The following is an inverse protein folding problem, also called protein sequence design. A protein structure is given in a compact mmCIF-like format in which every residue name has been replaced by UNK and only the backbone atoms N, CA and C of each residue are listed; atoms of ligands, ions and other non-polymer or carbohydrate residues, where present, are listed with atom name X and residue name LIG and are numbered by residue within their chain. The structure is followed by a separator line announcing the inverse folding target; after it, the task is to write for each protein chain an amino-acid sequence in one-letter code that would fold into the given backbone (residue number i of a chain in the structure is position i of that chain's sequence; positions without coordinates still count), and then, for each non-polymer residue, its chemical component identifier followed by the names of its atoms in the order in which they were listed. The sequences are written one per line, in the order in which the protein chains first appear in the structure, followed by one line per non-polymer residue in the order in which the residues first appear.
data_IF_647422065798
#
_entry.id   IF_647422065798
#
_cell.length_a   1.000
_cell.length_b   1.000
_cell.length_c   1.000
_cell.angle_alpha   90.00
_cell.angle_beta   90.00
_cell.angle_gamma   90.00
#
_symmetry.space_group_name_H-M   'P 1'
#
loop_
_entity.id
_entity.type
_entity.pdbx_description
1 polymer ?
#
# COMPACT_ATOMS: atom_id res chain seq x y z
N UNK A 1 -10.61 4.09 -13.64
CA UNK A 1 -11.21 5.74 -12.81
C UNK A 1 -10.34 6.40 -13.49
N UNK A 2 -10.73 7.44 -14.35
CA UNK A 2 -10.31 8.57 -14.36
C UNK A 2 -9.86 9.72 -13.65
N UNK A 3 -8.24 9.77 -13.03
CA UNK A 3 -8.36 11.10 -12.12
C UNK A 3 -8.71 11.77 -12.43
N UNK A 4 -9.57 13.14 -11.80
CA UNK A 4 -9.27 13.88 -12.51
C UNK A 4 -8.61 14.57 -12.18
N UNK A 5 -7.80 15.64 -12.44
CA UNK A 5 -6.48 16.33 -12.19
C UNK A 5 -6.83 17.11 -10.95
N UNK A 6 -5.65 17.45 -10.03
CA UNK A 6 -6.11 18.18 -8.68
C UNK A 6 -6.63 19.81 -8.99
N UNK A 7 -6.10 20.00 -10.20
CA UNK A 7 -6.91 21.19 -10.72
C UNK A 7 -8.38 21.58 -11.13
N UNK A 8 -8.58 20.11 -11.29
CA UNK A 8 -10.50 19.99 -11.19
C UNK A 8 -10.97 19.98 -10.13
N UNK A 9 -10.27 19.55 -9.33
CA UNK A 9 -11.01 19.11 -7.70
C UNK A 9 -11.50 20.44 -7.21
N UNK A 10 -12.82 20.48 -6.89
CA UNK A 10 -13.19 21.98 -6.05
C UNK A 10 -12.01 22.44 -5.04
N UNK A 11 -12.62 23.57 -4.53
CA UNK A 11 -11.89 23.97 -3.54
C UNK A 11 -12.37 23.40 -2.22
N UNK A 12 -13.65 23.30 -1.94
CA UNK A 12 -14.33 23.03 -0.99
C UNK A 12 -14.18 21.00 -0.47
N UNK A 13 -13.83 20.34 -1.76
CA UNK A 13 -13.46 19.07 -1.53
C UNK A 13 -11.93 19.41 -1.26
N UNK A 14 -10.98 20.07 -1.85
CA UNK A 14 -9.61 19.72 -1.34
C UNK A 14 -9.43 20.45 0.11
N UNK A 15 -9.91 21.90 0.38
CA UNK A 15 -10.57 22.26 1.83
C UNK A 15 -10.11 21.10 2.91
N UNK A 16 -11.94 20.23 2.61
CA UNK A 16 -12.02 19.42 3.04
C UNK A 16 -11.18 18.16 3.48
N UNK A 17 -10.76 17.96 2.40
CA UNK A 17 -9.67 16.70 2.64
C UNK A 17 -8.45 17.10 3.22
N UNK A 18 -7.82 18.19 3.05
CA UNK A 18 -6.55 18.65 3.81
C UNK A 18 -6.88 18.73 5.63
N UNK A 19 -7.86 19.62 5.37
CA UNK A 19 -8.05 19.51 7.06
C UNK A 19 -8.38 18.27 7.89
N UNK A 20 -8.93 17.29 6.96
CA UNK A 20 -9.58 15.92 7.68
C UNK A 20 -8.32 15.34 8.20
N UNK A 21 -7.10 15.29 6.75
CA UNK A 21 -5.96 14.26 6.65
C UNK A 21 -4.97 14.96 7.68
N UNK A 22 -4.81 16.26 7.58
CA UNK A 22 -4.18 16.76 8.48
C UNK A 22 -4.50 16.49 10.08
N UNK A 23 -6.11 16.75 10.68
CA UNK A 23 -6.41 15.93 11.89
C UNK A 23 -6.17 14.76 12.37
N UNK A 24 -6.13 13.91 11.18
CA UNK A 24 -6.08 12.55 11.46
C UNK A 24 -4.17 11.97 11.51
N UNK A 25 -3.50 12.80 11.02
CA UNK A 25 -1.88 12.76 10.85
C UNK A 25 -1.98 13.20 12.37
N UNK A 26 -2.27 13.78 13.34
CA UNK A 26 -1.86 14.13 14.75
C UNK A 26 -0.63 14.99 14.47
N UNK A 27 -0.25 15.61 13.39
CA UNK A 27 0.78 16.59 13.43
C UNK A 27 0.84 17.95 13.29
N UNK A 28 1.31 19.02 14.31
CA UNK A 28 0.94 20.12 14.42
C UNK A 28 1.52 21.40 12.73
N UNK A 29 2.54 20.23 12.09
CA UNK A 29 2.93 21.03 11.11
C UNK A 29 1.95 21.09 10.01
N UNK A 30 1.34 19.10 9.48
CA UNK A 30 0.73 19.28 8.91
C UNK A 30 -1.01 20.02 8.98
N UNK A 31 -1.32 20.43 10.15
CA UNK A 31 -2.56 21.18 10.68
C UNK A 31 -1.93 22.40 9.94
N UNK A 32 -1.33 23.31 10.43
CA UNK A 32 -0.58 24.65 10.38
C UNK A 32 -0.75 24.95 8.70
N UNK A 33 -0.23 23.87 7.56
CA UNK A 33 -0.22 23.57 6.11
C UNK A 33 -1.76 23.63 5.87
N UNK A 34 -1.98 23.11 6.50
CA UNK A 34 -3.68 22.54 5.85
C UNK A 34 -4.08 23.77 6.00
N UNK A 35 -4.14 24.64 7.47
CA UNK A 35 -5.15 25.86 7.40
C UNK A 35 -4.39 26.91 6.92
N UNK A 36 -3.23 27.08 6.50
CA UNK A 36 -2.64 28.12 5.50
C UNK A 36 -3.16 27.87 3.83
N UNK A 37 -3.05 26.66 3.37
CA UNK A 37 -4.29 26.43 2.17
C UNK A 37 -5.24 26.52 2.49
N UNK A 38 -6.42 26.15 3.67
CA UNK A 38 -7.93 26.50 3.74
C UNK A 38 -7.95 28.35 3.41
N UNK A 39 -7.64 29.13 4.55
CA UNK A 39 -7.31 30.20 4.76
C UNK A 39 -7.87 31.09 3.17
N UNK A 40 -5.96 30.47 2.48
CA UNK A 40 -5.52 31.21 1.41
C UNK A 40 -6.76 30.89 -0.12
N UNK A 41 -7.15 30.07 -0.02
CA UNK A 41 -8.13 29.03 -0.61
C UNK A 41 -9.46 29.72 -0.68
N UNK A 42 -10.41 29.89 0.45
CA UNK A 42 -11.69 30.00 0.40
C UNK A 42 -11.52 31.78 0.42
N UNK A 43 -10.34 32.67 1.01
CA UNK A 43 -10.40 33.86 0.69
C UNK A 43 -10.41 34.51 -0.92
N UNK A 44 -9.58 33.95 -1.61
CA UNK A 44 -9.59 34.39 -3.08
C UNK A 44 -10.12 33.50 -3.85
N UNK A 45 -11.07 33.43 -3.34
CA UNK A 45 -12.17 32.40 -4.71
C UNK A 45 -12.69 33.53 -5.69
N UNK A 46 -13.30 34.54 -4.99
CA UNK A 46 -13.87 35.39 -5.75
C UNK A 46 -13.01 36.61 -6.70
N UNK A 47 -11.56 36.91 -5.89
CA UNK A 47 -10.30 37.62 -6.69
C UNK A 47 -9.78 36.64 -7.73
N UNK A 48 -9.42 35.75 -7.74
CA UNK A 48 -9.12 34.26 -8.56
C UNK A 48 -10.14 33.83 -9.96
N UNK A 49 -11.46 34.62 -9.44
CA UNK A 49 -12.57 33.96 -10.26
C UNK A 49 -12.96 35.05 -11.41
N UNK A 50 -12.63 36.08 -10.44
CA UNK A 50 -13.40 37.46 -11.21
C UNK A 50 -12.43 38.66 -11.52
N UNK A 51 -11.65 38.75 -10.61
CA UNK A 51 -10.66 39.78 -10.80
C UNK A 51 -8.97 38.97 -10.59
N UNK A 52 -8.08 37.71 -11.56
CA UNK A 52 -7.29 37.88 -11.53
C UNK A 52 -6.02 38.35 -11.16
N UNK A 53 -6.20 39.83 -11.86
CA UNK A 53 -4.90 40.50 -12.31
C UNK A 53 -5.06 41.46 -11.06
N UNK A 54 -6.13 41.46 -10.25
CA UNK A 54 -6.33 42.56 -8.88
C UNK A 54 -5.82 42.10 -8.11
N UNK A 55 -4.47 42.53 -7.19
CA UNK A 55 -4.01 42.56 -6.04
C UNK A 55 -4.79 42.82 -4.59
N UNK A 56 -5.26 41.71 -4.08
CA UNK A 56 -6.39 43.14 -3.10
C UNK A 56 -4.97 41.95 -1.44
N UNK A 57 -4.99 42.67 -0.52
CA UNK A 57 -4.50 42.63 0.64
C UNK A 57 -5.77 41.20 0.81
N UNK A 58 -4.77 40.15 1.55
CA UNK A 58 -5.09 38.81 2.65
C UNK A 58 -6.49 39.51 3.39
N UNK A 59 -6.30 40.39 4.23
CA UNK A 59 -7.23 40.49 5.31
C UNK A 59 -8.41 41.09 4.27
N UNK A 60 -7.91 42.51 3.32
CA UNK A 60 -9.38 42.71 2.54
C UNK A 60 -10.35 41.78 2.21
N UNK A 61 -9.25 40.16 1.35
CA UNK A 61 -10.33 38.99 0.96
C UNK A 61 -10.82 38.60 2.05
N UNK A 62 -10.20 38.37 3.42
CA UNK A 62 -10.58 37.18 4.73
C UNK A 62 -12.12 37.91 5.23
N UNK A 63 -11.86 39.42 5.42
CA UNK A 63 -12.99 40.04 5.80
C UNK A 63 -14.36 40.17 4.84
N UNK A 64 -14.34 40.13 3.53
CA UNK A 64 -15.45 39.90 2.19
C UNK A 64 -16.17 38.26 2.63
N UNK A 65 -14.79 37.31 2.84
CA UNK A 65 -15.85 35.94 3.29
C UNK A 65 -16.29 36.06 4.35
N UNK A 66 -16.44 36.78 5.41
CA UNK A 66 -16.76 36.61 6.79
C UNK A 66 -15.46 36.10 7.88
N UNK A 67 -14.16 35.75 7.48
CA UNK A 67 -13.75 35.11 7.97
C UNK A 67 -13.19 36.08 9.21
N UNK A 68 -12.67 35.62 10.72
CA UNK A 68 -12.67 36.30 11.87
C UNK A 68 -10.85 36.59 11.35
N UNK A 69 -10.34 38.10 11.50
CA UNK A 69 -8.98 39.19 11.09
C UNK A 69 -8.09 38.07 11.86
N UNK A 70 -8.15 37.22 13.04
CA UNK A 70 -6.42 36.50 13.30
C UNK A 70 -6.67 35.13 12.97
N UNK A 71 -7.28 34.43 11.62
CA UNK A 71 -7.27 33.95 10.78
C UNK A 71 -6.93 34.17 10.03
N UNK A 72 -6.57 35.72 9.28
CA UNK A 72 -5.89 35.93 8.19
C UNK A 72 -4.18 36.22 8.75
N UNK A 73 -4.21 36.43 10.11
CA UNK A 73 -3.06 36.48 10.91
C UNK A 73 -1.82 35.25 10.99
N UNK A 74 -3.01 34.29 11.64
CA UNK A 74 -2.83 32.77 11.80
C UNK A 74 -2.09 32.63 10.34
N UNK A 75 -2.65 32.36 9.16
CA UNK A 75 -2.24 32.37 8.47
C UNK A 75 -0.55 32.82 7.76
N UNK A 76 -0.42 34.25 7.96
CA UNK A 76 0.32 35.22 7.71
C UNK A 76 1.59 34.34 8.30
N UNK A 77 1.37 34.21 10.04
CA UNK A 77 2.29 33.53 10.98
C UNK A 77 2.81 32.24 10.23
N UNK A 78 2.20 31.03 9.71
CA UNK A 78 2.87 30.23 9.34
C UNK A 78 3.12 30.78 7.67
N UNK A 79 2.93 31.06 6.79
CA UNK A 79 3.83 31.21 6.18
C UNK A 79 5.06 32.16 6.11
N UNK A 80 5.18 33.46 6.90
CA UNK A 80 6.33 34.06 6.73
C UNK A 80 6.93 34.27 8.22
N UNK A 81 5.94 34.12 9.05
CA UNK A 81 5.89 34.10 10.88
C UNK A 81 6.85 33.03 11.44
N UNK A 82 6.92 33.21 12.87
CA UNK A 82 7.12 31.69 13.76
C UNK A 82 5.56 30.64 13.75
N UNK A 83 6.19 29.30 13.31
CA UNK A 83 4.86 28.34 13.81
C UNK A 83 3.81 28.38 14.99
N UNK A 84 2.89 28.50 14.60
CA UNK A 84 1.61 28.82 16.01
C UNK A 84 1.63 27.60 16.97
N UNK A 85 1.25 28.13 17.97
CA UNK A 85 0.70 26.96 19.20
C UNK A 85 -0.24 26.09 18.56
N UNK A 86 -0.14 24.83 18.86
CA UNK A 86 -0.57 24.00 18.94
C UNK A 86 -2.44 24.50 19.38
N UNK A 87 -2.61 25.29 20.47
CA UNK A 87 -4.01 25.43 20.80
C UNK A 87 -4.50 26.54 20.01
N UNK A 88 -3.96 27.30 18.74
CA UNK A 88 -4.26 28.63 18.22
C UNK A 88 -4.73 27.72 16.94
N UNK A 89 -3.66 26.62 16.43
CA UNK A 89 -4.09 25.79 15.11
C UNK A 89 -5.35 24.90 15.28
N UNK A 90 -5.71 24.47 16.78
CA UNK A 90 -6.67 23.75 17.00
C UNK A 90 -8.40 24.59 16.51
N UNK A 91 -7.96 25.98 17.45
CA UNK A 91 -8.81 26.40 17.26
C UNK A 91 -9.33 27.02 15.46
N UNK A 92 -8.54 27.31 14.90
CA UNK A 92 -8.42 27.51 13.61
C UNK A 92 -9.00 26.15 12.52
N UNK A 93 -8.65 25.30 13.10
CA UNK A 93 -9.48 23.93 12.62
C UNK A 93 -10.74 23.57 13.02
N UNK A 94 -11.34 23.86 14.21
CA UNK A 94 -12.38 23.87 14.58
C UNK A 94 -13.43 25.08 14.06
N UNK A 95 -12.83 26.00 14.03
CA UNK A 95 -13.41 27.38 12.84
C UNK A 95 -13.47 26.88 11.86
N UNK A 96 -12.69 26.19 11.10
CA UNK A 96 -12.26 26.09 9.55
C UNK A 96 -13.62 24.75 9.33
N UNK A 97 -13.59 23.75 9.97
CA UNK A 97 -14.12 22.82 9.94
C UNK A 97 -16.18 22.98 10.29
N UNK A 98 -16.29 23.83 11.07
CA UNK A 98 -17.83 24.25 11.00
C UNK A 98 -18.08 24.65 9.65
N UNK A 99 -17.55 26.09 9.43
CA UNK A 99 -17.36 26.42 7.90
C UNK A 99 -17.66 25.43 6.76
N UNK A 100 -16.87 24.34 6.71
CA UNK A 100 -16.85 23.31 5.64
C UNK A 100 -18.27 22.48 6.14
N UNK A 101 -18.76 22.50 6.95
CA UNK A 101 -19.71 21.73 7.41
C UNK A 101 -21.15 22.47 6.88
N UNK A 102 -20.83 23.82 7.37
CA UNK A 102 -22.31 24.54 6.71
C UNK A 102 -22.03 24.26 5.22
N UNK A 103 -21.34 24.43 4.61
CA UNK A 103 -20.97 24.72 3.17
C UNK A 103 -22.05 23.14 2.49
N UNK A 104 -21.51 21.75 3.08
CA UNK A 104 -21.90 20.34 2.84
C UNK A 104 -22.95 20.04 3.27
N UNK A 105 -23.73 20.94 4.32
CA UNK A 105 -24.98 20.79 5.08
C UNK A 105 -26.03 21.76 3.64
N UNK A 106 -25.50 22.44 3.67
CA UNK A 106 -26.30 23.17 2.68
C UNK A 106 -26.34 22.93 0.82
N UNK A 107 -25.28 22.35 0.64
CA UNK A 107 -25.32 21.54 -0.83
C UNK A 107 -25.78 20.09 -0.81
N UNK A 108 -25.65 19.43 -0.03
CA UNK A 108 -25.92 17.99 0.88
C UNK A 108 -28.03 18.02 1.02
N UNK A 109 -28.12 18.37 1.58
CA UNK A 109 -29.70 18.50 2.14
C UNK A 109 -30.59 17.86 1.15
N UNK A 110 -30.48 18.25 -0.53
CA UNK A 110 -31.34 17.09 -1.46
C UNK A 110 -30.64 15.94 -1.49
N UNK A 111 -29.73 15.86 -1.20
CA UNK A 111 -29.43 13.88 -0.93
C UNK A 111 -29.19 13.42 0.09
N UNK A 112 -30.18 13.95 1.71
CA UNK A 112 -30.61 13.50 2.45
C UNK A 112 -31.33 12.08 2.31
N UNK A 113 -32.19 12.02 1.69
CA UNK A 113 -33.32 11.18 1.69
C UNK A 113 -32.95 10.33 0.21
N UNK A 114 -31.71 10.27 -0.30
CA UNK A 114 -31.07 9.08 -0.94
C UNK A 114 -30.02 8.93 -0.27
N UNK A 115 -29.33 9.28 0.39
CA UNK A 115 -28.72 8.77 1.91
C UNK A 115 -29.45 7.55 2.77
N UNK A 116 -30.08 8.11 2.92
CA UNK A 116 -31.39 6.83 4.02
C UNK A 116 -31.61 6.25 3.28
N UNK A 117 -32.06 5.86 1.70
CA UNK A 117 -32.11 5.27 1.24
C UNK A 117 -31.58 4.26 0.68
N UNK A 118 -30.16 4.41 0.57
CA UNK A 118 -28.89 3.86 0.24
C UNK A 118 -28.58 3.42 1.34
N UNK A 119 -28.38 3.60 2.66
CA UNK A 119 -28.03 2.93 4.22
C UNK A 119 -28.85 2.16 4.09
N UNK A 120 -30.14 1.86 4.32
CA UNK A 120 -31.20 1.24 4.39
C UNK A 120 -31.02 -0.19 3.60
N UNK A 121 -30.68 0.24 2.06
CA UNK A 121 -30.76 -0.78 1.28
C UNK A 121 -29.36 -2.10 1.28
N UNK A 122 -27.93 -1.29 1.74
CA UNK A 122 -26.45 -1.06 2.05
C UNK A 122 -26.35 -2.35 3.39
N UNK A 123 -27.57 -2.37 4.44
CA UNK A 123 -27.74 -2.79 5.41
C UNK A 123 -28.10 -4.07 5.59
N UNK A 124 -29.25 -3.96 4.47
CA UNK A 124 -30.28 -5.35 4.24
C UNK A 124 -29.33 -6.66 3.17
N UNK A 125 -28.34 -5.54 2.31
CA UNK A 125 -27.19 -6.29 1.85
C UNK A 125 -26.25 -7.09 2.81
N UNK A 126 -25.86 -5.96 3.60
CA UNK A 126 -25.15 -6.90 4.04
C UNK A 126 -25.63 -7.84 5.37
N UNK A 127 -26.75 -7.83 5.58
CA UNK A 127 -27.68 -9.14 6.25
C UNK A 127 -27.66 -10.40 5.83
N UNK A 128 -27.64 -10.29 4.06
CA UNK A 128 -27.70 -11.10 3.08
C UNK A 128 -26.52 -11.82 2.99
N UNK A 129 -25.74 -11.36 3.20
CA UNK A 129 -24.00 -11.72 3.18
C UNK A 129 -23.52 -11.97 4.57
N UNK A 130 -24.46 -12.15 5.37
CA UNK A 130 -23.84 -12.58 6.45
C UNK A 130 -24.36 -13.95 6.84
N UNK A 131 -26.12 -13.91 6.28
CA UNK A 131 -26.94 -15.06 6.06
C UNK A 131 -26.11 -16.01 5.23
N UNK A 132 -25.48 -15.61 3.98
CA UNK A 132 -24.70 -16.52 3.17
C UNK A 132 -23.67 -17.60 3.73
N UNK A 133 -22.52 -16.44 4.17
CA UNK A 133 -21.59 -16.71 4.66
C UNK A 133 -21.80 -17.30 6.21
N UNK A 134 -22.58 -17.71 6.85
CA UNK A 134 -22.46 -18.49 7.72
C UNK A 134 -23.22 -19.50 7.97
N UNK A 135 -24.00 -19.71 6.60
CA UNK A 135 -24.91 -20.88 6.33
C UNK A 135 -23.54 -21.83 5.54
N UNK A 136 -22.80 -21.11 4.46
CA UNK A 136 -21.75 -22.05 3.91
C UNK A 136 -20.23 -22.18 4.12
N UNK A 137 -19.47 -21.55 5.42
CA UNK A 137 -18.97 -21.83 5.99
C UNK A 137 -18.93 -22.65 7.42
N UNK A 138 -20.17 -22.76 8.05
CA UNK A 138 -20.34 -23.26 8.82
C UNK A 138 -21.04 -24.46 9.23
N UNK A 139 -22.02 -24.62 7.90
CA UNK A 139 -22.46 -26.28 7.63
C UNK A 139 -22.82 -26.74 6.11
N UNK A 140 -22.23 -26.96 5.40
CA UNK A 140 -22.53 -27.04 4.36
C UNK A 140 -23.86 -28.30 3.50
N UNK A 141 -24.33 -28.22 4.32
CA UNK A 141 -25.96 -28.47 4.14
C UNK A 141 -27.25 -28.54 3.21
N UNK A 142 -27.11 -27.01 3.87
CA UNK A 142 -28.30 -26.33 2.90
C UNK A 142 -28.06 -25.09 1.95
N UNK A 143 -28.88 -25.32 0.28
CA UNK A 143 -28.30 -24.66 -0.41
C UNK A 143 -29.83 -23.51 -1.05
N UNK A 144 -29.47 -22.39 -0.74
CA UNK A 144 -30.24 -21.61 -1.38
C UNK A 144 -29.65 -20.08 -2.44
N UNK A 145 -29.11 -20.72 -3.54
CA UNK A 145 -28.29 -19.96 -4.63
C UNK A 145 -29.99 -18.48 -5.07
N UNK A 146 -31.34 -18.77 -4.45
CA UNK A 146 -32.10 -17.49 -4.30
C UNK A 146 -31.60 -16.20 -3.49
N UNK A 147 -31.11 -16.39 -2.45
CA UNK A 147 -30.32 -15.25 -1.49
C UNK A 147 -29.70 -13.91 -2.35
N UNK A 148 -28.67 -14.43 -3.18
CA UNK A 148 -27.71 -13.70 -3.86
C UNK A 148 -28.44 -13.03 -4.94
N UNK A 149 -29.59 -13.35 -5.30
CA UNK A 149 -30.32 -12.56 -6.86
C UNK A 149 -31.33 -11.26 -5.90
N UNK A 150 -31.45 -11.02 -4.51
CA UNK A 150 -31.85 -9.82 -3.95
C UNK A 150 -30.70 -8.72 -3.71
N UNK A 151 -29.62 -9.57 -4.08
CA UNK A 151 -28.11 -8.26 -4.36
C UNK A 151 -28.59 -7.61 -5.51
N UNK A 152 -29.30 -8.05 -6.54
CA UNK A 152 -29.04 -7.66 -8.12
C UNK A 152 -29.39 -5.62 -8.10
N UNK A 153 -30.34 -5.51 -6.86
CA UNK A 153 -30.77 -3.71 -7.25
C UNK A 153 -29.41 -3.13 -6.93
N UNK A 154 -28.52 -3.60 -6.10
CA UNK A 154 -27.00 -2.86 -5.21
C UNK A 154 -25.67 -2.79 -6.64
N UNK A 155 -25.51 -3.74 -7.14
CA UNK A 155 -24.59 -4.06 -8.23
C UNK A 155 -25.16 -3.31 -9.18
N UNK A 156 -25.82 -3.00 -9.61
CA UNK A 156 -26.31 -2.04 -10.59
C UNK A 156 -26.08 -0.26 -10.48
N UNK A 157 -25.87 -0.15 -9.07
CA UNK A 157 -25.99 1.62 -8.42
C UNK A 157 -24.67 1.61 -7.60
N UNK A 158 -23.12 2.06 -8.49
CA UNK A 158 -22.41 2.48 -8.15
C UNK A 158 -21.91 3.16 -7.00
N UNK A 159 -22.86 3.68 -6.85
CA UNK A 159 -22.51 4.03 -5.15
C UNK A 159 -22.34 3.23 -3.89
N UNK A 160 -23.02 1.66 -4.15
CA UNK A 160 -23.45 0.85 -3.62
C UNK A 160 -22.36 -0.27 -3.66
N UNK A 161 -22.36 -1.03 -4.78
CA UNK A 161 -21.48 -1.62 -5.17
C UNK A 161 -20.05 -1.69 -4.78
N UNK A 162 -19.09 -0.66 -4.54
CA UNK A 162 -18.18 -0.90 -4.05
C UNK A 162 -17.44 -0.59 -2.95
N UNK A 163 -18.58 0.05 -1.84
CA UNK A 163 -18.79 -0.50 -0.26
C UNK A 163 -19.11 -2.07 0.21
N UNK A 164 -20.14 -2.64 -0.89
CA UNK A 164 -20.55 -3.90 -0.70
C UNK A 164 -19.43 -4.56 -0.76
N UNK A 165 -18.63 -5.04 -1.82
CA UNK A 165 -17.38 -5.68 -1.94
C UNK A 165 -16.64 -5.71 -1.30
N UNK A 166 -16.26 -4.35 -0.25
CA UNK A 166 -15.38 -4.11 0.95
C UNK A 166 -15.78 -4.69 2.01
N UNK A 167 -17.31 -4.59 2.16
CA UNK A 167 -17.73 -5.39 3.36
C UNK A 167 -17.54 -6.91 3.25
N UNK A 168 -18.15 -7.63 1.47
CA UNK A 168 -17.97 -8.66 1.42
C UNK A 168 -16.68 -9.66 2.12
N UNK A 169 -15.46 -8.67 1.24
CA UNK A 169 -14.28 -8.99 1.61
C UNK A 169 -13.83 -8.86 2.86
N UNK A 170 -13.82 -7.99 4.06
CA UNK A 170 -13.53 -7.96 5.09
C UNK A 170 -14.40 -9.20 5.80
N UNK A 171 -15.76 -9.36 5.44
CA UNK A 171 -16.74 -10.49 6.27
C UNK A 171 -15.81 -11.97 5.90
N UNK A 172 -15.68 -12.07 4.58
CA UNK A 172 -14.42 -13.67 4.39
C UNK A 172 -13.43 -13.58 5.39
N UNK A 173 -12.73 -12.71 5.58
CA UNK A 173 -11.61 -12.63 6.26
C UNK A 173 -11.70 -12.61 7.48
N UNK A 174 -12.74 -12.55 8.17
CA UNK A 174 -12.96 -12.73 9.66
C UNK A 174 -13.34 -14.39 9.73
N UNK A 175 -13.18 -15.26 9.00
CA UNK A 175 -13.62 -16.58 8.84
C UNK A 175 -12.16 -16.83 10.09
N UNK A 176 -12.93 -17.25 10.90
CA UNK A 176 -11.59 -17.89 11.97
C UNK A 176 -11.05 -19.24 11.98
N UNK A 177 -11.43 -20.16 10.80
CA UNK A 177 -11.23 -21.57 10.76
C UNK A 177 -9.81 -21.39 10.10
N UNK A 178 -8.61 -21.84 10.55
CA UNK A 178 -7.37 -22.33 10.46
C UNK A 178 -7.21 -22.90 8.72
N UNK A 179 -8.55 -23.72 8.40
CA UNK A 179 -8.41 -24.95 7.41
C UNK A 179 -8.01 -23.96 6.44
N UNK A 180 -8.75 -22.84 6.04
CA UNK A 180 -8.35 -22.08 4.77
C UNK A 180 -7.54 -21.36 4.78
N UNK A 181 -6.98 -20.91 5.51
CA UNK A 181 -5.64 -20.31 5.90
C UNK A 181 -4.36 -21.00 4.90
N UNK A 182 -4.48 -22.10 4.93
CA UNK A 182 -3.47 -23.54 4.87
C UNK A 182 -4.28 -23.85 3.45
N UNK A 183 -5.29 -24.00 2.98
CA UNK A 183 -5.50 -24.24 1.15
C UNK A 183 -6.80 -23.36 0.82
N UNK A 184 -6.63 -21.82 0.52
CA UNK A 184 -7.06 -20.98 0.20
C UNK A 184 -8.48 -21.27 -0.72
N UNK A 185 -8.38 -22.59 -1.70
CA UNK A 185 -9.03 -22.64 -2.74
C UNK A 185 -10.16 -23.45 -2.30
N UNK A 186 -9.61 -24.04 -0.99
CA UNK A 186 -11.00 -24.52 -0.30
C UNK A 186 -12.06 -23.44 0.01
N UNK A 187 -11.72 -22.41 0.64
CA UNK A 187 -12.17 -21.36 1.10
C UNK A 187 -13.08 -20.90 -0.33
N UNK A 188 -12.61 -20.80 -1.46
CA UNK A 188 -13.08 -20.22 -2.60
C UNK A 188 -14.55 -20.94 -3.18
N UNK A 189 -13.95 -22.26 -2.79
CA UNK A 189 -14.97 -23.64 -3.34
C UNK A 189 -15.72 -23.41 -2.30
N UNK A 190 -15.96 -23.46 -1.33
CA UNK A 190 -17.16 -23.19 -0.39
C UNK A 190 -18.17 -22.15 -0.48
N UNK A 191 -17.76 -20.77 -0.84
CA UNK A 191 -18.10 -19.53 -1.66
C UNK A 191 -18.38 -19.32 -2.93
N UNK A 192 -18.56 -20.49 -4.19
CA UNK A 192 -18.38 -20.68 -5.20
C UNK A 192 -19.17 -19.97 -5.63
N UNK A 193 -20.63 -20.12 -5.49
CA UNK A 193 -21.83 -18.92 -5.81
C UNK A 193 -21.74 -17.68 -5.78
N UNK A 194 -21.28 -17.11 -4.37
CA UNK A 194 -20.88 -15.57 -4.45
C UNK A 194 -19.53 -15.37 -4.95
N UNK A 195 -18.69 -16.25 -5.53
CA UNK A 195 -17.47 -15.65 -6.35
C UNK A 195 -18.39 -15.22 -7.97
N UNK A 196 -18.95 -16.17 -8.71
CA UNK A 196 -19.61 -16.28 -9.25
C UNK A 196 -20.66 -15.27 -9.74
N UNK A 197 -21.35 -14.72 -8.58
CA UNK A 197 -22.46 -13.64 -8.84
C UNK A 197 -21.60 -12.15 -8.77
N UNK A 198 -20.31 -12.20 -7.81
CA UNK A 198 -19.43 -10.82 -8.16
C UNK A 198 -19.13 -10.60 -9.69
N UNK A 199 -18.11 -11.89 -10.19
CA UNK A 199 -17.69 -12.38 -11.17
C UNK A 199 -18.91 -11.80 -12.52
N UNK A 200 -20.30 -12.01 -12.52
CA UNK A 200 -21.06 -12.11 -13.00
C UNK A 200 -21.58 -10.17 -13.19
N UNK A 201 -21.53 -9.91 -12.12
CA UNK A 201 -21.68 -8.36 -11.68
C UNK A 201 -20.75 -7.60 -12.42
N UNK A 202 -18.89 -8.01 -12.65
CA UNK A 202 -18.10 -7.36 -13.64
C UNK A 202 -17.57 -6.59 -11.52
N UNK A 203 -17.31 -6.99 -10.73
CA UNK A 203 -16.46 -6.57 -9.47
C UNK A 203 -15.59 -7.43 -9.05
N UNK A 204 -15.55 -8.87 -9.31
CA UNK A 204 -14.34 -9.78 -8.99
C UNK A 204 -13.02 -9.24 -8.88
N UNK A 205 -12.58 -8.26 -9.50
CA UNK A 205 -11.02 -7.77 -9.50
C UNK A 205 -10.91 -7.01 -8.39
N UNK A 206 -12.11 -6.37 -8.52
CA UNK A 206 -12.23 -5.09 -6.99
C UNK A 206 -12.14 -6.18 -5.98
N UNK A 207 -13.28 -6.79 -5.83
CA UNK A 207 -12.64 -8.08 -4.50
C UNK A 207 -11.85 -8.50 -4.24
N UNK A 208 -11.29 -8.89 -5.03
CA UNK A 208 -9.31 -9.75 -5.24
C UNK A 208 -8.71 -8.55 -4.29
N UNK A 209 -8.71 -7.17 -5.23
CA UNK A 209 -7.72 -6.02 -4.88
C UNK A 209 -8.48 -5.74 -3.33
N UNK A 210 -9.54 -6.18 -2.94
CA UNK A 210 -10.11 -5.84 -1.46
C UNK A 210 -8.88 -6.84 -0.73
N UNK A 211 -8.93 -8.25 -0.81
CA UNK A 211 -8.33 -8.92 -0.18
C UNK A 211 -6.87 -8.34 -0.18
N UNK A 212 -6.15 -8.00 -0.82
CA UNK A 212 -4.90 -7.41 -0.78
C UNK A 212 -4.55 -6.29 -0.01
N UNK A 213 -5.92 -5.19 -0.16
CA UNK A 213 -5.52 -3.89 0.84
C UNK A 213 -6.03 -4.19 2.06
N UNK A 214 -6.87 -5.16 2.42
CA UNK A 214 -7.06 -5.82 4.39
C UNK A 214 -5.33 -6.87 4.20
N UNK A 215 -4.76 -6.46 3.83
CA UNK A 215 -3.32 -7.07 4.36
C UNK A 215 -2.69 -5.70 5.08
N UNK A 216 -2.24 -5.85 6.50
CA UNK A 216 -2.13 -5.05 7.21
C UNK A 216 -0.28 -5.49 7.73
N UNK A 217 0.64 -4.65 8.13
CA UNK A 217 1.97 -4.78 8.66
C UNK A 217 2.28 -5.89 10.28
N UNK A 218 0.92 -6.04 11.06
CA UNK A 218 0.40 -6.73 11.99
C UNK A 218 0.88 -8.08 12.21
N UNK A 219 1.04 -8.84 13.42
CA UNK A 219 1.76 -10.35 12.94
C UNK A 219 0.56 -11.63 13.85
N UNK A 220 -0.99 -10.50 14.11
CA UNK A 220 -1.81 -11.43 14.80
C UNK A 220 -2.84 -12.07 14.25
N UNK A 221 -2.79 -11.80 13.42
CA UNK A 221 -4.35 -12.63 12.63
C UNK A 221 -4.28 -12.06 10.71
N UNK A 222 -2.91 -12.69 10.31
CA UNK A 222 -2.41 -12.51 8.82
C UNK A 222 -2.46 -13.63 7.89
N UNK A 223 -2.14 -14.57 8.62
CA UNK A 223 -2.09 -15.96 7.84
C UNK A 223 -3.34 -16.34 6.63
N UNK A 224 -4.27 -15.68 7.01
CA UNK A 224 -5.30 -16.35 5.83
C UNK A 224 -5.57 -14.82 4.75
N UNK A 225 -5.25 -13.69 5.27
CA UNK A 225 -5.29 -12.44 4.43
C UNK A 225 -4.18 -12.29 3.46
N UNK A 226 -3.13 -12.89 3.56
CA UNK A 226 -1.78 -13.31 3.05
C UNK A 226 -1.81 -14.24 2.07
N UNK A 227 -2.60 -15.59 2.50
CA UNK A 227 -2.70 -16.79 2.02
C UNK A 227 -3.65 -16.54 0.88
N UNK A 228 -4.54 -16.52 1.32
CA UNK A 228 -5.71 -15.76 0.21
C UNK A 228 -5.43 -14.59 -1.05
N UNK A 229 -4.68 -13.69 -0.23
CA UNK A 229 -4.22 -12.55 -1.59
C UNK A 229 -2.97 -13.72 -2.58
N UNK A 230 -2.06 -14.18 -2.25
CA UNK A 230 -1.09 -14.72 -2.95
C UNK A 230 -1.70 -15.28 -3.75
N UNK A 231 -2.43 -16.48 -2.92
CA UNK A 231 -3.56 -16.96 -4.71
C UNK A 231 -4.39 -16.35 -4.96
N UNK A 232 -5.18 -15.52 -5.06
CA UNK A 232 -5.09 -14.63 -6.12
C UNK A 232 -4.09 -13.96 -6.90
N UNK A 233 -3.43 -13.19 -6.50
CA UNK A 233 -2.49 -12.93 -7.38
C UNK A 233 -1.77 -13.84 -8.19
N UNK A 234 -1.21 -15.23 -7.53
CA UNK A 234 -0.87 -16.21 -8.25
C UNK A 234 -1.89 -16.57 -9.99
N UNK A 235 -3.56 -16.37 -9.00
CA UNK A 235 -4.31 -17.21 -10.47
C UNK A 235 -4.39 -16.27 -11.62
N UNK A 236 -4.18 -14.66 -10.89
CA UNK A 236 -4.18 -13.55 -12.07
C UNK A 236 -3.02 -14.05 -13.62
N UNK A 237 -2.62 -14.49 -12.38
CA UNK A 237 -1.36 -14.59 -13.61
C UNK A 237 -1.21 -16.10 -14.47
N UNK A 238 -1.71 -17.19 -13.84
CA UNK A 238 -1.64 -18.19 -14.31
C UNK A 238 -2.49 -18.26 -15.23
N UNK A 239 -3.53 -17.56 -14.80
CA UNK A 239 -4.61 -16.94 -15.98
C UNK A 239 -4.14 -16.69 -17.79
N UNK A 240 -3.70 -15.61 -17.66
CA UNK A 240 -2.63 -15.37 -18.61
C UNK A 240 -1.58 -16.05 -19.27
N UNK A 241 -1.00 -16.79 -18.61
CA UNK A 241 0.08 -18.20 -19.08
C UNK A 241 -0.63 -19.17 -18.96
N UNK A 242 -1.89 -19.11 -19.27
CA UNK A 242 -2.54 -20.91 -19.27
C UNK A 242 -2.32 -22.01 -18.73
N UNK A 243 -1.81 -21.50 -17.31
CA UNK A 243 -1.38 -22.17 -16.42
C UNK A 243 -2.60 -23.32 -15.85
N UNK A 244 -2.23 -24.57 -15.22
CA UNK A 244 -3.38 -25.41 -14.28
C UNK A 244 -3.20 -24.36 -12.85
N UNK A 245 -4.10 -23.69 -12.61
CA UNK A 245 -4.68 -23.10 -11.21
C UNK A 245 -6.65 -23.13 -10.89
N UNK A 246 -6.35 -23.96 -9.66
CA UNK A 246 -7.91 -24.26 -9.01
C UNK A 246 -8.42 -22.62 -9.16
N UNK A 247 -8.19 -21.68 -9.12
CA UNK A 247 -9.26 -20.15 -8.69
C UNK A 247 -8.85 -19.55 -10.36
N UNK A 248 -8.62 -19.72 -11.27
CA UNK A 248 -8.42 -19.48 -12.66
C UNK A 248 -9.88 -20.05 -13.41
N UNK A 249 -10.82 -20.75 -12.95
CA UNK A 249 -12.19 -21.02 -13.11
C UNK A 249 -13.10 -19.42 -12.91
N UNK A 250 -12.71 -19.09 -11.72
CA UNK A 250 -13.28 -18.06 -11.56
C UNK A 250 -13.48 -16.32 -12.50
N UNK A 251 -11.99 -16.77 -12.98
CA UNK A 251 -11.27 -15.40 -13.56
C UNK A 251 -12.04 -15.37 -14.97
N UNK A 252 -12.09 -14.13 -15.63
CA UNK A 252 -12.44 -13.95 -17.09
C UNK A 252 -11.05 -13.07 -17.42
N UNK A 253 -11.19 -12.10 -18.72
CA UNK A 253 -10.86 -11.68 -19.36
C UNK A 253 -10.76 -10.20 -18.51
N UNK A 254 -11.97 -9.77 -18.42
CA UNK A 254 -12.54 -8.87 -17.70
C UNK A 254 -11.67 -8.20 -16.64
N UNK A 255 -11.85 -9.31 -15.87
CA UNK A 255 -11.39 -9.24 -14.36
C UNK A 255 -9.70 -8.71 -14.40
N UNK A 256 -9.14 -9.95 -15.03
CA UNK A 256 -7.45 -9.50 -15.18
C UNK A 256 -6.97 -8.46 -16.10
N UNK A 257 -7.68 -7.79 -16.82
CA UNK A 257 -7.80 -6.73 -17.92
C UNK A 257 -8.30 -5.04 -16.98
N UNK A 258 -8.46 -5.07 -16.16
CA UNK A 258 -9.21 -4.35 -15.18
C UNK A 258 -9.05 -4.09 -13.69
N UNK A 259 -7.59 -5.35 -13.29
CA UNK A 259 -6.91 -5.05 -12.29
C UNK A 259 -5.94 -4.42 -11.67
N UNK A 260 -6.15 -3.12 -11.11
CA UNK A 260 -5.88 -2.06 -10.62
C UNK A 260 -4.63 -2.65 -9.86
N UNK A 261 -3.03 -3.07 -10.50
CA UNK A 261 -2.39 -3.76 -10.00
C UNK A 261 -1.23 -2.12 -9.46
N UNK A 262 -1.38 -1.17 -9.78
CA UNK A 262 -0.72 -0.25 -9.35
C UNK A 262 -1.51 0.45 -7.75
N UNK A 263 -2.60 0.20 -7.51
CA UNK A 263 -3.42 0.48 -6.28
C UNK A 263 -2.94 -0.85 -5.16
N UNK A 264 -2.70 -1.98 -5.35
CA UNK A 264 -2.10 -3.36 -5.17
C UNK A 264 -1.09 -2.96 -4.42
N UNK A 265 0.28 -2.61 -5.24
CA UNK A 265 1.64 -2.16 -5.05
C UNK A 265 1.91 -1.32 -4.43
N UNK A 266 1.53 -0.19 -4.60
CA UNK A 266 1.21 1.26 -3.64
C UNK A 266 0.66 0.67 -2.28
N UNK A 267 -0.43 -0.49 -1.66
CA UNK A 267 -0.39 -0.43 -0.74
C UNK A 267 0.63 -1.32 -0.11
N UNK A 268 1.30 -2.33 -0.59
CA UNK A 268 2.08 -3.55 -0.12
C UNK A 268 2.64 -2.89 -0.41
N UNK A 269 3.62 -1.50 -0.91
CA UNK A 269 4.48 -1.03 -0.39
C UNK A 269 4.81 0.19 0.95
N UNK A 270 3.20 0.08 1.61
CA UNK A 270 2.91 0.88 2.48
C UNK A 270 3.02 -0.40 3.47
N UNK A 271 2.76 -1.21 4.00
CA UNK A 271 2.03 -2.51 5.03
C UNK A 271 3.18 -3.52 4.90
N UNK A 272 4.68 -3.11 3.44
CA UNK A 272 5.58 -4.14 3.96
C UNK A 272 6.26 -4.59 5.16
N UNK A 273 6.20 -5.92 5.51
CA UNK A 273 6.81 -6.82 6.54
C UNK A 273 7.19 -7.91 6.41
N UNK A 274 8.09 -8.54 7.21
CA UNK A 274 8.57 -9.85 6.66
C UNK A 274 7.50 -10.74 6.69
N UNK A 275 6.37 -10.84 7.32
CA UNK A 275 5.56 -11.70 6.89
C UNK A 275 4.54 -12.02 5.94
N UNK A 276 4.31 -10.31 5.04
CA UNK A 276 3.67 -10.62 3.97
C UNK A 276 4.84 -10.19 2.62
N UNK A 277 6.29 -10.15 3.02
CA UNK A 277 7.13 -10.14 1.99
C UNK A 277 6.86 -11.26 1.02
N UNK A 278 6.51 -12.19 0.71
CA UNK A 278 6.31 -13.40 -0.55
C UNK A 278 4.96 -12.43 -1.40
N UNK A 279 3.89 -11.79 -0.68
CA UNK A 279 2.74 -10.97 -1.50
C UNK A 279 3.62 -9.91 -2.19
N UNK A 280 4.68 -9.35 -1.41
CA UNK A 280 5.32 -7.83 -2.08
C UNK A 280 5.99 -8.63 -3.33
N UNK A 281 6.67 -9.44 -3.54
CA UNK A 281 7.16 -10.39 -4.34
C UNK A 281 6.20 -10.85 -5.56
N UNK A 282 5.58 -11.33 -5.17
CA UNK A 282 4.34 -11.88 -5.77
C UNK A 282 3.94 -10.44 -6.72
N UNK A 283 3.35 -9.85 -6.30
CA UNK A 283 2.84 -8.24 -6.99
C UNK A 283 3.79 -7.38 -7.61
N UNK A 284 5.18 -7.27 -7.13
CA UNK A 284 6.11 -6.93 -8.11
C UNK A 284 6.57 -7.52 -9.68
N UNK A 285 6.48 -8.85 -9.49
CA UNK A 285 6.75 -9.54 -10.24
C UNK A 285 5.26 -9.55 -11.27
N UNK A 286 4.45 -9.93 -10.77
CA UNK A 286 2.91 -10.06 -11.44
C UNK A 286 2.24 -8.78 -11.87
N UNK A 287 3.01 -7.42 -11.25
CA UNK A 287 2.78 -6.18 -11.90
C UNK A 287 2.73 -5.69 -13.60
N UNK A 288 0.96 -5.65 -13.76
CA UNK A 288 0.40 -4.81 -14.97
C UNK A 288 0.51 -3.26 -14.93
N UNK A 289 0.98 -2.45 -16.16
CA UNK A 289 2.04 -3.43 -17.24
C UNK A 289 3.32 -3.48 -16.90
N UNK A 290 3.70 -4.89 -17.85
CA UNK A 290 5.26 -5.17 -17.20
C UNK A 290 6.36 -4.63 -16.75
N UNK A 291 6.80 -4.76 -15.48
CA UNK A 291 8.02 -3.75 -15.06
C UNK A 291 8.99 -4.69 -16.04
N UNK A 292 10.43 -3.66 -15.85
CA UNK A 292 11.78 -4.01 -16.59
C UNK A 292 12.46 -4.84 -15.37
N UNK A 293 12.64 -6.05 -15.90
CA UNK A 293 13.59 -6.86 -14.90
C UNK A 293 14.59 -6.13 -13.63
N UNK A 294 15.21 -5.31 -13.99
CA UNK A 294 15.83 -4.64 -13.50
C UNK A 294 15.20 -3.63 -12.05
N UNK A 295 14.49 -2.83 -12.78
CA UNK A 295 13.21 -1.92 -11.76
C UNK A 295 12.67 -2.80 -10.67
N UNK A 296 12.28 -3.80 -11.10
CA UNK A 296 11.86 -5.26 -10.02
C UNK A 296 12.55 -5.45 -9.02
N UNK A 297 13.95 -5.76 -9.64
CA UNK A 297 14.98 -5.90 -8.35
C UNK A 297 15.51 -5.02 -7.78
N UNK A 298 15.41 -4.11 -8.43
CA UNK A 298 15.69 -2.63 -7.55
C UNK A 298 14.63 -2.55 -6.05
N UNK A 299 13.67 -2.26 -6.31
CA UNK A 299 12.50 -2.40 -5.63
C UNK A 299 12.31 -3.39 -4.39
N UNK A 300 12.67 -4.74 -4.92
CA UNK A 300 12.88 -5.81 -4.16
C UNK A 300 14.17 -5.43 -3.36
N UNK A 301 15.32 -5.39 -3.71
CA UNK A 301 16.07 -5.02 -3.17
C UNK A 301 15.84 -4.31 -1.86
N UNK A 302 15.09 -3.12 -2.47
CA UNK A 302 14.76 -2.15 -1.44
C UNK A 302 14.45 -2.56 -0.62
N UNK A 303 13.06 -3.13 -0.70
CA UNK A 303 12.19 -4.02 0.57
C UNK A 303 12.97 -4.91 1.48
N UNK A 304 13.84 -5.76 0.97
CA UNK A 304 15.05 -6.47 1.73
C UNK A 304 15.36 -5.78 2.58
N UNK A 305 16.30 -4.82 1.81
CA UNK A 305 16.75 -3.80 3.03
C UNK A 305 16.56 -2.90 4.38
N UNK A 306 14.72 -2.61 3.41
CA UNK A 306 14.19 -2.39 4.75
C UNK A 306 13.75 -3.17 6.02
N UNK A 307 13.49 -3.96 5.29
CA UNK A 307 13.04 -5.24 6.18
C UNK A 307 14.24 -6.37 7.07
N UNK A 308 15.35 -5.85 6.97
CA UNK A 308 17.16 -6.85 7.31
C UNK A 308 16.64 -8.14 6.62
N UNK A 309 15.87 -8.51 5.59
CA UNK A 309 15.68 -9.68 5.22
C UNK A 309 17.04 -9.68 3.83
N UNK A 310 18.13 -9.75 4.71
CA UNK A 310 19.68 -9.80 3.68
C UNK A 310 19.98 -11.00 3.39
N UNK A 311 19.79 -11.96 2.60
CA UNK A 311 20.57 -13.09 1.83
C UNK A 311 21.75 -13.29 2.29
N UNK A 312 22.33 -12.02 2.06
CA UNK A 312 23.24 -11.60 2.04
C UNK A 312 24.22 -10.67 3.55
N UNK A 313 25.22 -11.24 4.49
CA UNK A 313 25.42 -10.35 5.87
C UNK A 313 26.04 -9.13 5.44
N UNK A 314 25.51 -8.50 4.93
CA UNK A 314 26.16 -7.10 4.57
C UNK A 314 25.08 -5.88 4.56
N UNK A 315 25.24 -5.36 5.77
CA UNK A 315 24.39 -4.51 6.23
C UNK A 315 25.32 -2.95 5.29
N UNK A 316 24.58 -2.22 5.07
CA UNK A 316 25.51 -0.76 4.62
C UNK A 316 26.87 -0.60 5.70
N UNK A 317 27.74 -1.38 4.75
CA UNK A 317 29.29 -0.79 5.46
C UNK A 317 29.54 0.64 5.83
N UNK A 318 28.90 1.18 7.07
CA UNK A 318 29.21 2.82 7.84
C UNK A 318 30.42 2.57 8.15
N UNK A 319 31.67 3.60 7.99
CA UNK A 319 33.20 3.64 7.78
C UNK A 319 32.96 4.54 8.91
N UNK A 320 33.36 4.69 10.05
CA UNK A 320 33.51 6.24 11.02
C UNK A 320 34.82 6.59 10.74
N UNK A 321 35.24 8.24 10.29
CA UNK A 321 36.45 8.17 10.44
C UNK A 321 36.34 9.61 11.33
N UNK A 322 37.08 9.63 12.43
CA UNK A 322 37.24 10.43 13.25
C UNK A 322 38.82 11.35 12.61
N UNK A 323 38.45 12.57 12.16
CA UNK A 323 39.79 13.64 12.23
C UNK A 323 39.81 14.18 13.93
N UNK A 324 41.01 15.70 13.51
CA UNK A 324 41.22 16.32 14.58
C UNK A 324 39.59 17.03 14.63
N UNK A 325 39.28 18.04 13.48
CA UNK A 325 38.28 18.87 13.53
C UNK A 325 36.84 18.27 13.27
N UNK A 326 37.23 16.74 13.03
CA UNK A 326 35.65 17.02 12.42
C UNK A 326 35.44 14.99 12.35
N UNK A 327 34.12 14.62 12.68
CA UNK A 327 34.37 12.99 12.36
C UNK A 327 33.18 12.61 10.65
N UNK A 328 33.43 12.23 10.33
CA UNK A 328 33.26 11.69 8.81
C UNK A 328 32.44 10.39 9.00
N UNK A 329 30.95 10.45 8.61
CA UNK A 329 30.34 8.75 8.60
C UNK A 329 30.32 8.48 6.91
N UNK A 330 30.84 7.66 6.32
CA UNK A 330 30.80 7.25 5.13
C UNK A 330 30.07 5.53 5.27
N UNK A 331 28.88 5.81 4.10
CA UNK A 331 27.42 4.51 3.79
C UNK A 331 28.06 4.56 2.79
N UNK A 332 28.86 2.83 2.34
CA UNK A 332 28.69 2.06 1.22
C UNK A 332 27.44 1.67 0.80
N UNK A 333 26.94 2.38 -0.25
CA UNK A 333 25.58 1.68 -0.58
C UNK A 333 26.23 0.97 -2.15
N UNK A 334 25.81 -0.06 -3.26
CA UNK A 334 26.45 -0.43 -4.00
C UNK A 334 26.67 0.32 -5.19
N UNK A 335 26.53 1.82 -5.38
CA UNK A 335 26.82 2.17 -6.54
C UNK A 335 27.28 3.43 -6.14
N UNK A 336 26.98 3.88 -4.82
CA UNK A 336 27.27 5.25 -3.95
C UNK A 336 28.46 5.07 -2.81
N UNK A 337 29.01 6.35 -2.69
CA UNK A 337 29.41 6.74 -0.76
C UNK A 337 28.67 8.05 -0.77
N UNK A 338 28.10 7.82 0.43
CA UNK A 338 27.65 8.70 0.46
C UNK A 338 28.86 9.39 2.41
N UNK A 339 29.02 11.00 1.99
CA UNK A 339 30.07 11.09 3.32
C UNK A 339 29.18 12.36 3.74
N UNK A 340 29.06 11.68 5.30
CA UNK A 340 28.13 13.34 6.00
C UNK A 340 29.12 13.28 7.10
N UNK A 341 29.75 14.62 7.09
CA UNK A 341 31.01 15.06 7.83
C UNK A 341 29.98 16.36 9.18
N UNK A 342 30.37 16.13 10.20
CA UNK A 342 30.08 16.46 11.80
C UNK A 342 31.35 17.34 11.97
N UNK A 343 30.83 18.62 12.29
CA UNK A 343 31.89 19.19 13.07
C UNK A 343 31.62 19.25 14.21
N UNK A 344 30.70 18.86 15.12
CA UNK A 344 29.99 19.56 16.78
C UNK A 344 30.44 18.18 17.40
N UNK A 345 30.73 18.23 18.47
CA UNK A 345 30.67 16.59 19.20
C UNK A 345 29.98 16.01 19.91
N UNK A 346 28.86 16.74 20.42
CA UNK A 346 27.74 16.41 20.97
C UNK A 346 26.39 15.78 19.80
N UNK A 347 26.87 15.99 19.08
CA UNK A 347 26.00 15.66 17.43
C UNK A 347 26.28 14.21 16.99
N UNK A 348 27.70 13.78 17.17
CA UNK A 348 28.59 12.81 16.75
C UNK A 348 27.62 11.71 17.65
N UNK A 349 27.39 12.18 19.49
CA UNK A 349 27.49 10.93 19.86
C UNK A 349 25.88 10.66 19.97
N UNK A 350 25.11 11.41 19.26
CA UNK A 350 23.54 11.18 18.89
C UNK A 350 23.60 9.81 17.96
N UNK A 351 23.83 10.81 16.62
CA UNK A 351 24.23 9.92 15.50
C UNK A 351 24.87 8.32 15.52
N UNK A 352 25.69 8.51 16.60
CA UNK A 352 26.22 6.84 16.81
C UNK A 352 25.12 6.09 17.36
N UNK A 353 24.61 6.69 18.46
CA UNK A 353 23.59 5.84 18.92
C UNK A 353 22.29 5.47 18.01
N UNK A 354 22.29 5.87 17.08
CA UNK A 354 21.00 6.23 16.00
C UNK A 354 21.62 4.84 15.01
N UNK A 355 22.63 4.35 15.11
CA UNK A 355 23.29 3.50 14.00
C UNK A 355 22.84 2.28 14.61
N UNK A 356 22.70 1.20 13.74
CA UNK A 356 21.84 -0.21 13.91
C UNK A 356 23.00 -0.58 14.52
N UNK A 357 22.80 -1.30 16.14
CA UNK A 357 24.05 -1.87 16.70
C UNK A 357 25.11 -3.07 16.27
N UNK A 358 25.00 -3.14 14.63
CA UNK A 358 26.09 -4.32 14.00
C UNK A 358 26.64 -3.50 12.59
N UNK A 359 27.39 -2.60 12.70
CA UNK A 359 27.73 -2.63 11.58
C UNK A 359 29.86 -3.11 12.59
N UNK A 360 29.87 -4.04 11.33
CA UNK A 360 31.49 -4.74 11.71
C UNK A 360 32.21 -3.64 11.62
N UNK A 361 32.69 -3.06 12.73
CA UNK A 361 33.58 -1.82 12.92
C UNK A 361 35.31 -2.98 12.82
N UNK A 362 35.38 -3.27 11.84
CA UNK A 362 36.68 -3.82 11.71
C UNK A 362 37.99 -2.41 11.79
N UNK A 363 37.95 -2.27 13.15
CA UNK A 363 39.14 -1.68 12.95
C UNK A 363 40.80 -2.52 12.93
N UNK A 364 41.01 -2.07 10.98
CA UNK A 364 41.70 -3.04 10.16
C UNK A 364 43.10 -2.14 10.08
N UNK A 365 44.06 -2.51 10.77
CA UNK A 365 45.52 -1.95 11.02
C UNK A 365 45.73 -2.79 9.58
N UNK A 366 47.14 -2.04 8.71
CA UNK A 366 47.02 -2.70 7.18
C UNK A 366 47.54 -3.76 7.07
N UNK A 367 46.61 -4.69 5.94
CA UNK A 367 47.21 -6.01 5.50
C UNK A 367 46.27 -6.35 4.74
N UNK A 368 46.81 -6.15 3.24
CA UNK A 368 45.88 -5.72 1.67
C UNK A 368 45.28 -7.31 1.86
N UNK A 369 44.07 -6.88 1.50
CA UNK A 369 44.16 -8.25 0.35
C UNK A 369 42.47 -7.22 -0.59
N UNK A 370 42.93 -7.62 -1.69
CA UNK A 370 41.74 -7.56 -2.83
C UNK A 370 40.90 -8.38 -2.98
N UNK A 371 39.81 -8.91 -2.68
CA UNK A 371 38.63 -9.08 -3.85
C UNK A 371 38.32 -9.38 -4.98
N UNK A 372 39.18 -9.88 -5.97
CA UNK A 372 38.76 -9.63 -7.40
C UNK A 372 37.49 -10.75 -7.61
N UNK A 373 36.59 -10.12 -8.05
CA UNK A 373 35.56 -10.60 -8.86
C UNK A 373 36.02 -11.24 -10.02
N UNK A 374 36.05 -13.01 -10.19
CA UNK A 374 35.75 -13.23 -11.59
C UNK A 374 35.22 -14.97 -10.47
N UNK A 375 34.23 -15.14 -11.20
CA UNK A 375 33.82 -16.46 -11.57
C UNK A 375 32.89 -16.69 -12.87
N UNK A 376 33.19 -17.45 -13.72
CA UNK A 376 32.49 -17.61 -15.30
C UNK A 376 31.20 -18.33 -14.52
N UNK A 377 30.32 -18.28 -15.39
CA UNK A 377 29.05 -19.35 -15.93
C UNK A 377 29.33 -20.31 -16.69
N UNK A 378 29.21 -21.81 -16.41
CA UNK A 378 28.97 -22.76 -16.65
C UNK A 378 27.47 -22.40 -17.91
N UNK A 379 27.97 -22.86 -18.76
CA UNK A 379 26.97 -23.28 -19.45
C UNK A 379 26.33 -24.52 -19.78
N UNK A 380 25.03 -24.96 -19.68
CA UNK A 380 23.93 -25.80 -19.90
C UNK A 380 23.40 -25.83 -20.97
N UNK A 381 24.01 -26.77 -22.48
CA UNK A 381 22.99 -27.30 -23.45
C UNK A 381 22.68 -28.77 -22.99
N UNK A 382 21.59 -28.98 -23.45
CA UNK A 382 20.59 -30.01 -23.47
C UNK A 382 21.33 -31.43 -24.16
N UNK A 383 20.84 -33.10 -23.67
CA UNK A 383 19.74 -33.32 -23.91
C UNK A 383 19.85 -34.89 -23.04
N UNK A 384 18.52 -35.54 -22.52
CA UNK A 384 17.89 -36.79 -22.83
C UNK A 384 19.06 -38.00 -22.54
N UNK A 385 18.73 -38.64 -21.22
CA UNK A 385 17.81 -39.43 -21.36
C UNK A 385 17.53 -40.72 -20.00
N UNK A 386 16.71 -41.42 -19.82
CA UNK A 386 16.41 -42.39 -18.84
C UNK A 386 17.38 -43.20 -17.78
N UNK A 387 17.34 -43.06 -16.56
CA UNK A 387 17.72 -44.21 -15.62
C UNK A 387 16.70 -44.85 -14.86
N UNK A 388 16.54 -46.51 -15.28
CA UNK A 388 16.08 -47.65 -15.25
C UNK A 388 16.76 -48.35 -13.66
N UNK A 389 16.10 -47.86 -12.56
CA UNK A 389 16.93 -49.55 -11.79
C UNK A 389 18.48 -49.89 -11.59
N UNK A 390 18.73 -49.92 -10.47
CA UNK A 390 19.88 -50.38 -10.11
C UNK A 390 20.12 -52.25 -9.92
N UNK A 391 21.11 -52.78 -10.08
CA UNK A 391 21.03 -53.64 -9.43
C UNK A 391 23.06 -53.98 -9.99
N UNK A 392 23.85 -54.51 -8.79
CA UNK A 392 25.65 -55.04 -8.40
C UNK A 392 25.78 -55.81 -9.62
N UNK A 393 27.38 -55.65 -10.28
CA UNK A 393 28.29 -56.50 -9.53
C UNK A 393 29.45 -56.15 -9.44
N UNK A 394 30.42 -55.72 -8.39
CA UNK A 394 31.90 -56.56 -8.72
C UNK A 394 32.99 -56.33 -10.00
N UNK A 395 34.15 -56.34 -9.38
CA UNK A 395 35.44 -56.42 -10.01
C UNK A 395 36.04 -55.27 -11.02
N UNK A 396 37.01 -54.79 -10.63
CA UNK A 396 38.14 -54.98 -10.37
C UNK A 396 39.76 -54.48 -11.16
N UNK A 397 40.12 -53.89 -10.58
CA UNK A 397 42.10 -53.98 -11.05
C UNK A 397 42.33 -52.83 -12.17
N UNK A 398 43.59 -52.09 -11.48
CA UNK A 398 44.54 -52.07 -12.47
C UNK A 398 44.67 -50.24 -12.57
N UNK A 399 45.77 -49.66 -11.76
CA UNK A 399 46.37 -48.75 -12.36
C UNK A 399 47.05 -48.75 -13.33
N UNK A 400 47.29 -47.36 -13.90
CA UNK A 400 48.06 -47.00 -14.73
C UNK A 400 47.89 -45.55 -14.95
N UNK A 401 48.97 -44.36 -14.66
CA UNK A 401 49.88 -43.94 -14.94
C UNK A 401 49.94 -43.12 -16.13
N UNK A 402 50.47 -41.86 -16.24
CA UNK A 402 51.61 -41.39 -16.78
C UNK A 402 50.69 -39.92 -17.54
N UNK A 403 51.00 -38.58 -17.11
CA UNK A 403 51.23 -37.88 -17.86
C UNK A 403 50.06 -36.42 -18.34
#
# INVERSE_FOLDING_TARGET
MTRLPPSKLSRSITCTHHLLLAYFEESQLSLALALMRFVSLVSSEDQDRIKPYAAQSLLSLTRKVGMPCWLADLRNDIAHGSLPSIELLERGFWWSLECVRDFWDSNTSHFSLICVKTESSFLSACAIVDSFLASHLSDPKTCCGSQLDELNNLFGDDRAGVPLVQYIATSILQCSDPKFSVAPASLCQSIESLLVYVKQKQHLQLLILQFILNVSASTERESLRISLSVAWVTALCDFLARNSNPLCKFLDGYCVKTFDWRRALNHMLTVCSIHNYDLCVEVVRSYKPPMEYSKQATILGHMKAFLGINDCGCPPAVKIKENKDNVKFKIRCSRFLYTLVVTEKEKVGKIKSSLPPKPLASELVLAGKVCRSDKAVPSVNCHTEHRRSTNNTTCGGKCFGNR
#
